data_IF_251669221077
#
_entry.id   IF_251669221077
#
_cell.length_a   1.000
_cell.length_b   1.000
_cell.length_c   1.000
_cell.angle_alpha   90.00
_cell.angle_beta   90.00
_cell.angle_gamma   90.00
#
_symmetry.space_group_name_H-M   'P 1'
#
loop_
_entity.id
_entity.type
_entity.pdbx_description
1 polymer ?
#
# COMPACT_ATOMS: atom_id res chain seq x y z
N UNK A 1 -21.74 28.84 -14.19
CA UNK A 1 -21.94 27.30 -13.46
C UNK A 1 -20.12 27.30 -13.42
N UNK A 2 -19.76 27.69 -12.52
CA UNK A 2 -18.08 27.31 -11.82
C UNK A 2 -18.15 26.32 -11.04
N UNK A 3 -17.79 25.44 -11.37
CA UNK A 3 -17.13 24.19 -10.60
C UNK A 3 -16.32 24.69 -9.44
N UNK A 4 -16.45 24.28 -8.15
CA UNK A 4 -15.88 24.21 -7.18
C UNK A 4 -14.53 23.71 -7.23
N UNK A 5 -13.73 24.90 -7.36
CA UNK A 5 -12.24 24.18 -7.45
C UNK A 5 -11.99 23.18 -6.62
N UNK A 6 -11.41 21.80 -6.90
CA UNK A 6 -11.50 20.79 -5.86
C UNK A 6 -10.44 21.45 -4.70
N UNK A 7 -10.80 22.14 -3.45
CA UNK A 7 -10.01 22.85 -3.27
C UNK A 7 -8.66 21.92 -2.50
N UNK A 8 -7.82 23.18 -2.97
CA UNK A 8 -6.34 22.52 -2.86
C UNK A 8 -6.38 23.35 -1.40
N UNK A 9 -6.60 22.19 -0.56
CA UNK A 9 -6.18 22.54 1.27
C UNK A 9 -5.04 23.03 1.86
N UNK A 10 -3.83 23.17 0.77
CA UNK A 10 -2.82 23.77 0.82
C UNK A 10 -2.81 25.30 0.55
N UNK A 11 -3.50 25.46 -0.44
CA UNK A 11 -3.44 26.90 -1.29
C UNK A 11 -4.35 28.18 -0.85
N UNK A 12 -5.38 27.96 0.00
CA UNK A 12 -5.59 28.82 0.53
C UNK A 12 -4.87 28.70 2.14
N UNK A 13 -4.24 28.07 2.79
CA UNK A 13 -3.23 27.75 3.85
C UNK A 13 -2.40 28.73 3.73
N UNK A 14 -1.59 28.52 2.46
CA UNK A 14 -0.47 29.58 2.05
C UNK A 14 -0.51 31.06 2.07
N UNK A 15 -1.68 31.21 1.35
CA UNK A 15 -1.87 32.71 1.28
C UNK A 15 -2.43 33.01 2.51
N UNK A 16 -3.05 32.70 3.63
CA UNK A 16 -3.44 32.89 5.01
C UNK A 16 -1.90 33.55 6.16
N UNK A 17 -0.51 32.33 5.53
CA UNK A 17 0.46 32.46 6.35
C UNK A 17 1.29 33.86 5.52
N UNK A 18 1.16 33.54 3.98
CA UNK A 18 2.16 35.35 3.90
C UNK A 18 1.46 36.50 3.94
N UNK A 19 -0.04 36.16 4.43
CA UNK A 19 -0.42 37.73 5.05
C UNK A 19 -0.23 38.05 6.60
N UNK A 20 0.17 36.93 6.96
CA UNK A 20 0.95 37.09 8.69
C UNK A 20 2.68 36.48 8.62
N UNK A 21 3.28 37.65 8.56
CA UNK A 21 4.82 37.71 8.47
C UNK A 21 4.46 37.64 10.00
N UNK A 22 4.58 36.38 10.73
CA UNK A 22 5.10 36.26 11.92
C UNK A 22 6.52 36.18 12.65
N UNK A 23 7.03 37.33 13.09
CA UNK A 23 8.64 37.73 13.57
C UNK A 23 9.13 36.30 14.54
N UNK A 24 10.31 36.32 13.99
CA UNK A 24 10.55 34.79 14.65
C UNK A 24 9.81 33.59 14.17
N UNK A 25 9.69 32.95 13.03
CA UNK A 25 9.06 31.87 12.65
C UNK A 25 9.41 32.13 10.81
N UNK A 26 9.82 31.28 10.09
CA UNK A 26 10.51 30.92 9.15
C UNK A 26 9.37 29.87 8.27
N UNK A 27 8.14 30.78 7.84
CA UNK A 27 6.94 30.31 7.44
C UNK A 27 7.14 29.70 5.72
N UNK A 28 8.14 30.00 5.05
CA UNK A 28 8.80 29.37 4.14
C UNK A 28 9.20 27.82 4.17
N UNK A 29 9.90 27.60 5.51
CA UNK A 29 11.17 26.76 5.72
C UNK A 29 9.70 25.63 6.43
N UNK A 30 8.68 25.97 7.20
CA UNK A 30 7.92 25.54 7.35
C UNK A 30 6.86 24.37 6.13
N UNK A 31 6.98 25.05 5.34
CA UNK A 31 5.99 25.30 4.18
C UNK A 31 6.65 24.08 3.31
N UNK A 32 7.67 24.38 3.68
CA UNK A 32 8.63 23.27 2.54
C UNK A 32 9.04 21.82 2.57
N UNK A 33 8.95 21.86 4.48
CA UNK A 33 9.15 20.85 5.11
C UNK A 33 8.09 19.98 5.32
N UNK A 34 6.69 20.75 5.44
CA UNK A 34 5.35 19.55 4.97
C UNK A 34 5.04 19.77 3.57
N UNK A 35 5.33 20.19 2.44
CA UNK A 35 5.87 19.63 1.31
C UNK A 35 6.77 18.77 0.90
N UNK A 36 8.00 18.19 1.63
CA UNK A 36 8.79 17.39 1.70
C UNK A 36 8.29 16.16 2.33
N UNK A 37 7.81 16.25 3.95
CA UNK A 37 6.60 15.13 4.40
C UNK A 37 5.90 14.58 3.80
N UNK A 38 4.74 15.38 2.92
CA UNK A 38 3.88 14.97 1.87
C UNK A 38 4.30 14.04 0.49
N UNK A 39 5.88 14.53 -0.16
CA UNK A 39 7.10 13.81 -1.04
C UNK A 39 6.90 12.24 -0.57
N UNK A 40 7.57 12.48 0.17
CA UNK A 40 7.86 11.10 1.05
C UNK A 40 6.85 10.20 1.17
N UNK A 41 5.56 10.58 1.72
CA UNK A 41 4.38 9.90 1.94
C UNK A 41 4.37 9.46 0.16
N UNK A 42 4.13 10.13 -0.58
CA UNK A 42 3.58 9.41 -1.56
C UNK A 42 4.95 9.00 -2.54
N UNK A 43 5.67 8.52 -1.98
CA UNK A 43 6.91 8.26 -2.23
C UNK A 43 7.00 6.30 -1.70
N UNK A 44 6.56 6.45 -0.36
CA UNK A 44 6.32 5.48 0.22
C UNK A 44 5.77 4.45 -0.27
N UNK A 45 4.27 5.46 -0.62
CA UNK A 45 2.95 4.62 -1.13
C UNK A 45 3.08 3.77 -2.24
N UNK A 46 3.89 4.52 -3.12
CA UNK A 46 4.60 3.82 -4.59
C UNK A 46 5.79 2.78 -4.70
N UNK A 47 6.50 3.17 -3.22
CA UNK A 47 7.28 1.68 -2.94
C UNK A 47 6.79 0.45 -2.47
N UNK A 48 5.68 0.75 -1.62
CA UNK A 48 4.10 -0.01 -1.12
C UNK A 48 3.86 -0.73 -2.16
N UNK A 49 2.60 0.07 -3.38
CA UNK A 49 2.47 -1.09 -4.42
C UNK A 49 3.30 -1.77 -4.98
N UNK A 50 4.51 -0.90 -5.32
CA UNK A 50 5.09 -2.14 -6.30
C UNK A 50 5.85 -2.89 -5.21
N UNK A 51 5.92 -3.12 -4.22
CA UNK A 51 6.17 -4.40 -3.26
C UNK A 51 4.74 -5.21 -3.11
N UNK A 52 3.91 -4.84 -3.33
CA UNK A 52 2.47 -5.99 -3.57
C UNK A 52 3.02 -6.29 -4.63
N UNK A 53 2.92 -5.99 -6.15
CA UNK A 53 3.07 -5.97 -6.97
C UNK A 53 3.76 -7.57 -7.69
N UNK A 54 5.31 -7.09 -7.18
CA UNK A 54 6.58 -7.91 -6.71
C UNK A 54 5.76 -9.53 -6.16
N UNK A 55 5.14 -8.82 -4.49
CA UNK A 55 4.66 -9.64 -4.34
C UNK A 55 3.72 -10.92 -4.70
N UNK A 56 3.07 -10.35 -5.55
CA UNK A 56 1.74 -11.19 -6.11
C UNK A 56 2.74 -12.01 -7.29
N UNK A 57 3.53 -11.46 -8.21
CA UNK A 57 4.38 -12.11 -9.12
C UNK A 57 5.39 -13.12 -8.63
N UNK A 58 5.75 -13.12 -7.43
CA UNK A 58 7.29 -14.04 -6.81
C UNK A 58 5.55 -15.42 -6.62
N UNK A 59 4.45 -15.31 -6.01
CA UNK A 59 3.56 -16.31 -5.30
C UNK A 59 3.07 -16.78 -6.70
N UNK A 60 3.09 -16.30 -8.23
CA UNK A 60 2.73 -16.62 -9.25
C UNK A 60 3.06 -17.92 -9.66
N UNK A 61 4.75 -17.03 -9.67
CA UNK A 61 5.82 -18.01 -10.11
C UNK A 61 5.99 -19.07 -9.17
N UNK A 62 5.60 -18.63 -7.56
CA UNK A 62 6.00 -19.83 -7.12
C UNK A 62 4.91 -21.04 -7.60
N UNK A 63 3.64 -21.24 -7.55
CA UNK A 63 2.31 -21.80 -8.17
C UNK A 63 2.84 -22.24 -9.44
N UNK A 64 3.20 -21.79 -10.15
CA UNK A 64 3.68 -22.41 -11.60
C UNK A 64 5.07 -23.45 -11.53
N UNK A 65 6.01 -22.93 -10.59
CA UNK A 65 7.24 -24.09 -10.07
C UNK A 65 6.30 -25.18 -9.55
N UNK A 66 5.49 -25.46 -8.58
CA UNK A 66 4.70 -26.26 -8.00
C UNK A 66 4.30 -27.00 -9.12
N UNK A 67 3.33 -26.76 -9.68
CA UNK A 67 2.32 -27.30 -10.77
C UNK A 67 3.05 -28.11 -11.77
N UNK A 68 4.40 -27.40 -12.58
CA UNK A 68 5.70 -27.83 -13.45
C UNK A 68 6.43 -29.32 -12.66
N UNK A 69 6.48 -29.42 -11.09
CA UNK A 69 7.26 -29.90 -10.67
C UNK A 69 6.30 -31.62 -10.34
N UNK A 70 4.88 -30.97 -9.50
CA UNK A 70 3.67 -31.81 -9.96
C UNK A 70 3.87 -32.96 -10.98
N UNK A 71 3.55 -32.27 -12.13
CA UNK A 71 3.55 -32.73 -13.81
C UNK A 71 4.87 -33.78 -14.14
N UNK A 72 5.83 -33.03 -13.41
CA UNK A 72 7.34 -33.99 -13.73
C UNK A 72 6.97 -35.04 -13.29
N UNK A 73 6.48 -35.05 -12.06
CA UNK A 73 6.51 -36.23 -10.95
C UNK A 73 5.64 -37.42 -11.71
N UNK A 74 4.78 -37.17 -11.73
CA UNK A 74 3.44 -37.52 -12.67
C UNK A 74 4.01 -38.41 -13.46
N UNK A 75 4.60 -38.08 -14.74
CA UNK A 75 5.32 -37.95 -15.80
C UNK A 75 6.25 -39.33 -15.47
N UNK A 76 7.04 -39.13 -14.77
CA UNK A 76 8.06 -39.91 -14.27
C UNK A 76 7.31 -41.44 -13.81
N UNK A 77 6.31 -41.17 -12.49
CA UNK A 77 5.88 -41.92 -11.97
C UNK A 77 4.96 -42.92 -13.53
N UNK A 78 4.56 -42.56 -14.47
CA UNK A 78 3.87 -43.45 -15.34
C UNK A 78 5.16 -43.90 -15.88
N UNK A 79 6.07 -43.41 -16.66
CA UNK A 79 7.42 -43.89 -17.09
C UNK A 79 7.63 -44.89 -16.81
N UNK A 80 7.54 -45.19 -14.91
CA UNK A 80 8.03 -46.30 -14.46
C UNK A 80 6.71 -47.45 -14.12
N UNK A 81 5.40 -47.41 -14.85
CA UNK A 81 4.44 -47.96 -14.62
C UNK A 81 3.82 -47.84 -13.40
N UNK A 82 4.41 -47.14 -12.30
CA UNK A 82 3.73 -46.83 -11.17
C UNK A 82 2.82 -45.64 -11.02
N UNK A 83 1.58 -46.02 -10.56
CA UNK A 83 0.39 -45.00 -11.18
C UNK A 83 0.39 -44.56 -9.72
N UNK A 84 0.15 -43.58 -9.32
CA UNK A 84 -0.42 -42.79 -7.54
C UNK A 84 -1.64 -43.25 -7.47
N UNK A 85 -1.68 -43.68 -6.48
CA UNK A 85 -2.85 -44.15 -5.46
C UNK A 85 -3.99 -42.99 -5.93
N UNK A 86 -5.15 -42.81 -6.03
CA UNK A 86 -5.91 -41.93 -6.10
C UNK A 86 -6.22 -41.47 -4.95
N UNK A 87 -5.99 -41.73 -3.55
CA UNK A 87 -5.71 -41.02 -2.59
C UNK A 87 -4.35 -40.30 -2.33
N UNK A 88 -3.28 -40.69 -3.21
CA UNK A 88 -2.14 -39.30 -2.92
C UNK A 88 -2.33 -38.74 -4.15
N UNK A 89 -2.95 -38.72 -4.57
CA UNK A 89 -3.49 -37.30 -5.97
C UNK A 89 -4.43 -36.38 -5.25
N UNK A 90 -5.36 -37.21 -4.78
CA UNK A 90 -6.48 -36.20 -3.95
C UNK A 90 -6.02 -35.33 -2.55
N UNK A 91 -5.07 -35.86 -2.11
CA UNK A 91 -3.71 -35.42 -0.75
C UNK A 91 -2.97 -34.43 -1.65
N UNK A 92 -2.94 -34.36 -2.53
CA UNK A 92 -1.96 -33.25 -3.52
C UNK A 92 -2.71 -32.21 -3.91
N UNK A 93 -3.59 -32.79 -4.01
CA UNK A 93 -4.79 -31.71 -4.79
C UNK A 93 -5.26 -30.72 -3.87
N UNK A 94 -5.63 -31.43 -2.79
CA UNK A 94 -5.97 -31.10 -1.43
C UNK A 94 -5.08 -29.67 -0.86
N UNK A 95 -3.68 -30.35 -1.06
CA UNK A 95 -2.36 -29.40 -0.24
C UNK A 95 -2.34 -28.07 -1.24
N UNK A 96 -2.43 -28.63 -2.31
CA UNK A 96 -2.41 -27.22 -3.25
C UNK A 96 -3.25 -26.06 -3.45
N UNK A 97 -4.25 -26.98 -3.11
CA UNK A 97 -5.75 -25.94 -3.08
C UNK A 97 -5.26 -25.16 -1.71
N UNK A 98 -5.49 -25.67 -0.70
CA UNK A 98 -5.25 -24.62 0.43
C UNK A 98 -3.86 -23.69 0.74
N UNK A 99 -2.62 -24.37 -0.40
CA UNK A 99 -1.39 -23.78 -0.20
C UNK A 99 -1.75 -22.28 -1.07
N UNK A 100 -2.73 -22.09 -2.32
CA UNK A 100 -3.20 -21.19 -2.72
C UNK A 100 -4.23 -20.49 -1.82
N UNK A 101 -5.18 -20.86 -1.20
CA UNK A 101 -5.75 -20.08 -0.66
C UNK A 101 -5.02 -19.39 0.38
N UNK A 102 -4.09 -19.60 0.93
CA UNK A 102 -3.57 -19.16 2.18
C UNK A 102 -2.37 -18.25 1.75
N UNK A 103 -1.86 -18.58 -0.01
CA UNK A 103 -1.08 -17.59 -0.17
C UNK A 103 -2.50 -16.40 -0.77
N UNK A 104 -2.90 -16.46 -1.24
CA UNK A 104 -4.11 -15.47 -1.62
C UNK A 104 -4.78 -14.48 -0.29
N UNK A 105 -5.02 -15.14 0.72
CA UNK A 105 -5.33 -14.40 2.40
C UNK A 105 -4.14 -13.81 2.35
N UNK A 106 -2.71 -13.95 2.61
CA UNK A 106 -1.65 -13.11 2.46
C UNK A 106 -1.54 -11.56 1.95
N UNK A 107 -1.71 -12.08 0.21
CA UNK A 107 -2.07 -11.19 -0.25
C UNK A 107 -3.01 -9.72 -0.11
N UNK A 108 -4.26 -10.72 0.61
CA UNK A 108 -5.04 -9.85 0.33
C UNK A 108 -5.06 -9.22 2.03
N UNK A 109 -4.55 -9.69 2.88
CA UNK A 109 -4.18 -9.37 4.06
C UNK A 109 -2.98 -7.89 4.28
N UNK A 110 -2.35 -8.17 3.45
CA UNK A 110 -0.73 -7.02 2.84
C UNK A 110 -1.35 -6.22 2.13
N UNK A 111 -2.81 -6.48 1.21
CA UNK A 111 -3.44 -4.94 0.70
C UNK A 111 -4.22 -4.25 1.63
N UNK A 112 -4.91 -4.87 2.38
CA UNK A 112 -5.62 -4.04 3.82
C UNK A 112 -5.05 -3.34 4.24
N UNK A 113 -3.52 -4.12 5.14
CA UNK A 113 -2.97 -3.12 5.84
C UNK A 113 -1.94 -1.96 4.89
N UNK A 114 -1.87 -2.27 3.81
CA UNK A 114 -1.30 -1.34 3.68
C UNK A 114 -2.24 0.29 3.35
N UNK A 115 -4.02 -0.39 2.47
CA UNK A 115 -5.05 0.76 2.70
C UNK A 115 -5.56 1.33 4.10
N UNK A 116 -5.44 0.47 5.45
CA UNK A 116 -5.54 0.92 6.52
C UNK A 116 -4.07 1.95 7.03
N UNK A 117 -3.11 1.44 6.45
CA UNK A 117 -1.85 2.37 7.20
C UNK A 117 -2.30 3.35 6.08
N UNK A 118 -2.47 3.70 5.09
CA UNK A 118 -2.86 4.45 4.21
C UNK A 118 -4.14 6.15 4.52
N UNK A 119 -4.85 5.64 5.64
CA UNK A 119 -5.79 6.27 6.14
C UNK A 119 -5.63 6.84 6.97
N UNK A 120 -4.82 5.92 8.01
CA UNK A 120 -4.05 6.70 9.10
C UNK A 120 -3.42 7.82 9.00
N UNK A 121 -2.41 7.81 7.97
CA UNK A 121 -2.04 8.72 7.37
C UNK A 121 -2.29 10.00 6.60
N UNK A 122 -3.75 9.75 6.23
CA UNK A 122 -4.50 10.98 5.33
C UNK A 122 -4.85 11.78 6.31
N UNK A 123 -5.38 10.90 7.48
CA UNK A 123 -5.97 11.67 8.94
C UNK A 123 -5.22 12.26 9.15
N UNK A 124 -3.93 11.60 9.83
CA UNK A 124 -2.56 12.66 10.20
C UNK A 124 -1.85 14.33 9.71
N UNK A 125 -2.16 14.11 8.42
CA UNK A 125 -2.22 15.11 7.51
C UNK A 125 -3.48 16.14 7.54
N UNK A 126 -4.98 15.58 7.49
CA UNK A 126 -5.63 16.37 7.90
C UNK A 126 -5.76 17.16 9.29
N UNK A 127 -5.73 16.31 10.39
CA UNK A 127 -5.18 16.48 11.58
C UNK A 127 -4.07 17.83 11.62
N UNK A 128 -2.88 17.59 11.51
CA UNK A 128 -1.52 18.73 11.33
C UNK A 128 -2.22 19.95 10.72
N UNK A 129 -3.06 20.34 9.22
CA UNK A 129 -3.70 21.26 8.63
C UNK A 129 -4.54 22.20 9.63
N UNK A 130 -4.96 21.22 10.02
CA UNK A 130 -6.14 21.88 11.26
C UNK A 130 -5.50 22.61 12.30
N UNK A 131 -4.06 21.82 12.94
CA UNK A 131 -3.44 22.12 14.00
C UNK A 131 -2.88 23.25 13.85
N UNK A 132 -2.39 23.20 12.76
CA UNK A 132 -1.70 24.27 12.49
C UNK A 132 -2.58 25.34 11.70
N UNK A 133 -3.78 25.60 11.59
CA UNK A 133 -5.05 26.58 11.73
C UNK A 133 -5.36 27.32 12.92
N UNK A 134 -5.35 26.50 13.86
CA UNK A 134 -5.73 26.39 14.82
C UNK A 134 -4.88 27.53 15.78
N UNK A 135 -3.32 26.85 15.47
CA UNK A 135 -2.06 28.04 15.89
C UNK A 135 -2.40 29.46 15.58
N UNK A 136 -2.63 29.56 13.94
CA UNK A 136 -2.68 31.09 13.14
C UNK A 136 -3.77 31.64 14.10
N UNK A 137 -4.67 30.95 14.89
CA UNK A 137 -6.31 31.55 15.26
C UNK A 137 -5.94 31.93 16.60
N UNK A 138 -5.32 31.61 17.24
CA UNK A 138 -4.89 31.43 18.52
C UNK A 138 -4.00 32.74 19.03
N UNK A 139 -3.03 33.07 17.64
CA UNK A 139 -2.20 33.91 17.96
C UNK A 139 -3.03 35.65 17.05
N UNK A 140 -4.00 35.36 16.82
CA UNK A 140 -5.23 36.37 16.49
C UNK A 140 -5.54 37.18 17.70
N UNK A 141 -5.16 36.78 18.94
CA UNK A 141 -5.45 37.09 20.35
C UNK A 141 -4.97 37.94 21.05
#
# INVERSE_FOLDING_TARGET
MDRPDAANPFGDFTKMLEQFKLPGFDVPAIMEARRKDMEALVQANQTAFQGMQSLAQKQADMLRTTLGELQSLTTQLTATGTAPSSKTAELIQQSLHKALADMQQLAQAAYQTQAESYAVIAKRVEENVQELKSLLQQQKK
#
